data_IF_008634303129
#
_entry.id   IF_008634303129
#
_cell.length_a   1.000
_cell.length_b   1.000
_cell.length_c   1.000
_cell.angle_alpha   90.00
_cell.angle_beta   90.00
_cell.angle_gamma   90.00
#
_symmetry.space_group_name_H-M   'P 1'
#
loop_
_entity.id
_entity.type
_entity.pdbx_description
1 polymer ?
#
# COMPACT_ATOMS: atom_id res chain seq x y z
N UNK A 1 40.86 -27.31 0.97
CA UNK A 1 40.17 -25.57 0.32
C UNK A 1 39.31 -25.55 -1.20
N UNK A 2 38.83 -26.28 -1.46
CA UNK A 2 37.80 -26.26 -2.67
C UNK A 2 36.33 -26.34 -2.63
N UNK A 3 35.70 -26.37 -1.71
CA UNK A 3 34.21 -26.31 -1.66
C UNK A 3 33.23 -25.17 -0.99
N UNK A 4 33.74 -24.47 -0.48
CA UNK A 4 32.98 -23.26 0.14
C UNK A 4 32.59 -22.04 -0.90
N UNK A 5 33.01 -22.58 -2.05
CA UNK A 5 32.59 -21.50 -3.10
C UNK A 5 31.46 -21.79 -4.04
N UNK A 6 31.19 -23.27 -3.66
CA UNK A 6 30.34 -23.87 -4.90
C UNK A 6 28.53 -23.74 -4.07
N UNK A 7 28.64 -23.71 -2.32
CA UNK A 7 27.58 -23.87 -1.38
C UNK A 7 27.01 -21.96 -1.58
N UNK A 8 27.54 -21.22 -2.24
CA UNK A 8 27.32 -19.70 -1.85
C UNK A 8 26.90 -19.39 -3.26
N UNK A 9 26.73 -20.08 -4.48
CA UNK A 9 26.35 -19.22 -5.48
C UNK A 9 25.11 -20.30 -5.27
N UNK A 10 24.77 -21.36 -5.34
CA UNK A 10 23.63 -22.34 -4.83
C UNK A 10 22.55 -21.66 -4.44
N UNK A 11 23.34 -21.27 -2.98
CA UNK A 11 21.99 -20.33 -1.97
C UNK A 11 21.79 -19.49 -2.37
N UNK A 12 22.32 -18.70 -3.00
CA UNK A 12 22.21 -17.36 -3.54
C UNK A 12 21.22 -17.25 -4.38
N UNK A 13 21.50 -18.22 -5.51
CA UNK A 13 20.31 -18.68 -6.99
C UNK A 13 18.80 -19.01 -6.16
N UNK A 14 19.10 -20.06 -4.76
CA UNK A 14 17.91 -20.20 -4.55
C UNK A 14 17.10 -19.43 -3.70
N UNK A 15 17.89 -18.46 -3.07
CA UNK A 15 17.31 -17.27 -2.04
C UNK A 15 16.18 -16.46 -3.25
N UNK A 16 17.54 -16.06 -4.71
CA UNK A 16 16.72 -14.85 -5.50
C UNK A 16 15.25 -15.72 -5.90
N UNK A 17 15.48 -16.97 -6.50
CA UNK A 17 14.45 -17.87 -6.84
C UNK A 17 13.07 -18.11 -5.82
N UNK A 18 13.28 -18.22 -4.53
CA UNK A 18 12.34 -18.09 -3.73
C UNK A 18 11.36 -17.17 -3.17
N UNK A 19 11.99 -15.74 -3.44
CA UNK A 19 11.59 -14.45 -3.10
C UNK A 19 10.54 -14.22 -4.18
N UNK A 20 11.32 -14.21 -5.69
CA UNK A 20 10.61 -14.10 -6.86
C UNK A 20 9.34 -14.81 -6.87
N UNK A 21 8.87 -16.38 -6.57
CA UNK A 21 8.24 -17.18 -6.39
C UNK A 21 6.83 -16.68 -5.47
N UNK A 22 7.64 -16.26 -4.37
CA UNK A 22 6.92 -15.30 -3.12
C UNK A 22 6.34 -14.11 -3.60
N UNK A 23 6.67 -13.00 -4.22
CA UNK A 23 6.40 -12.10 -4.57
C UNK A 23 5.55 -12.12 -5.86
N UNK A 24 5.75 -13.06 -6.77
CA UNK A 24 4.68 -13.59 -7.24
C UNK A 24 2.94 -14.12 -6.88
N UNK A 25 3.38 -14.68 -6.28
CA UNK A 25 1.86 -14.97 -5.23
C UNK A 25 1.34 -14.58 -4.30
N UNK A 26 2.19 -13.23 -3.63
CA UNK A 26 1.40 -12.18 -3.55
C UNK A 26 0.97 -11.39 -4.07
N UNK A 27 1.31 -11.23 -5.63
CA UNK A 27 0.35 -10.49 -6.01
C UNK A 27 -0.32 -10.90 -6.92
N UNK A 28 -0.04 -12.16 -7.18
CA UNK A 28 -1.58 -13.04 -7.86
C UNK A 28 -2.35 -13.18 -6.34
N UNK A 29 -2.28 -13.28 -5.54
CA UNK A 29 -3.48 -13.56 -4.57
C UNK A 29 -4.00 -11.64 -4.63
N UNK A 30 -3.37 -10.99 -4.40
CA UNK A 30 -3.67 -9.32 -4.33
C UNK A 30 -4.72 -9.36 -5.95
N UNK A 31 -4.32 -9.37 -7.28
CA UNK A 31 -4.85 -9.22 -8.08
C UNK A 31 -6.08 -9.99 -8.31
N UNK A 32 -6.31 -11.10 -8.18
CA UNK A 32 -7.11 -12.53 -7.83
C UNK A 32 -8.70 -11.49 -7.66
N UNK A 33 -9.14 -11.09 -5.93
CA UNK A 33 -10.34 -10.39 -6.34
C UNK A 33 -10.77 -9.54 -7.36
N UNK A 34 -9.53 -8.47 -7.73
CA UNK A 34 -10.09 -7.62 -9.18
C UNK A 34 -10.25 -8.02 -9.88
N UNK A 35 -9.82 -9.79 -10.15
CA UNK A 35 -10.18 -10.21 -11.73
C UNK A 35 -11.00 -10.84 -11.44
N UNK A 36 -11.42 -10.99 -10.41
CA UNK A 36 -12.63 -12.24 -10.40
C UNK A 36 -14.20 -10.92 -10.19
N UNK A 37 -13.81 -9.99 -9.66
CA UNK A 37 -14.37 -8.94 -9.82
C UNK A 37 -15.10 -8.50 -11.33
N UNK A 38 -14.24 -8.00 -11.32
CA UNK A 38 -14.00 -7.72 -13.77
C UNK A 38 -14.82 -8.87 -14.30
N UNK A 39 -14.03 -10.33 -14.23
CA UNK A 39 -15.00 -11.59 -15.06
C UNK A 39 -16.72 -11.19 -14.32
N UNK A 40 -16.80 -11.34 -12.90
CA UNK A 40 -18.17 -11.35 -12.26
C UNK A 40 -18.98 -10.05 -13.65
N UNK A 41 -18.66 -8.65 -13.04
CA UNK A 41 -19.25 -7.78 -13.52
C UNK A 41 -19.50 -7.80 -14.94
N UNK A 42 -18.70 -8.25 -15.67
CA UNK A 42 -18.78 -8.59 -17.25
C UNK A 42 -19.47 -9.40 -17.88
N UNK A 43 -20.31 -10.64 -16.94
CA UNK A 43 -20.74 -11.46 -16.86
C UNK A 43 -22.66 -10.99 -16.38
N UNK A 44 -22.47 -10.75 -15.52
CA UNK A 44 -23.61 -10.32 -14.81
C UNK A 44 -24.48 -8.85 -15.51
N UNK A 45 -23.42 -7.66 -15.90
CA UNK A 45 -23.46 -6.78 -15.58
C UNK A 45 -23.52 -5.71 -17.33
N UNK A 46 -22.01 -5.58 -17.07
CA UNK A 46 -21.33 -4.73 -18.17
C UNK A 46 -21.40 -5.24 -19.57
N UNK A 47 -21.44 -6.77 -19.93
CA UNK A 47 -21.45 -7.35 -21.33
C UNK A 47 -20.54 -6.62 -22.42
N UNK A 48 -19.52 -6.54 -21.99
CA UNK A 48 -18.12 -5.78 -22.98
C UNK A 48 -18.13 -6.45 -23.81
N UNK A 49 -18.33 -5.94 -25.51
CA UNK A 49 -17.24 -6.28 -26.71
C UNK A 49 -15.84 -7.08 -26.39
N UNK A 50 -16.09 -8.14 -27.05
CA UNK A 50 -14.48 -8.70 -27.22
C UNK A 50 -12.93 -7.78 -27.19
N UNK A 51 -13.45 -6.74 -28.00
CA UNK A 51 -12.16 -6.02 -27.93
C UNK A 51 -12.03 -5.14 -26.54
N UNK A 52 -13.59 -4.83 -25.28
CA UNK A 52 -12.66 -4.03 -24.30
C UNK A 52 -12.35 -5.40 -23.09
N UNK A 53 -12.91 -6.45 -23.40
CA UNK A 53 -12.42 -7.83 -22.48
C UNK A 53 -10.95 -8.00 -22.49
N UNK A 54 -10.24 -7.76 -23.88
CA UNK A 54 -9.01 -8.20 -23.94
C UNK A 54 -8.38 -6.93 -23.69
N UNK A 55 -8.80 -6.00 -23.62
CA UNK A 55 -8.25 -4.50 -22.73
C UNK A 55 -7.78 -4.48 -21.47
N UNK A 56 -8.89 -5.00 -21.00
CA UNK A 56 -9.11 -5.24 -19.15
C UNK A 56 -8.33 -6.34 -18.69
N UNK A 57 -7.93 -7.88 -19.82
CA UNK A 57 -7.27 -8.83 -19.46
C UNK A 57 -5.73 -8.36 -19.75
N UNK A 58 -5.42 -7.76 -21.09
CA UNK A 58 -3.91 -7.36 -20.99
C UNK A 58 -3.96 -6.24 -20.20
N UNK A 59 -4.82 -5.11 -19.20
CA UNK A 59 -4.21 -4.11 -18.39
C UNK A 59 -4.06 -4.89 -16.64
N UNK A 60 -4.48 -5.61 -16.64
CA UNK A 60 -4.72 -6.60 -15.91
C UNK A 60 -3.00 -7.27 -15.27
N UNK A 61 -2.63 -8.26 -16.45
CA UNK A 61 -1.60 -8.76 -16.61
C UNK A 61 0.03 -7.78 -16.81
N UNK A 62 -0.54 -6.67 -17.22
CA UNK A 62 0.60 -5.54 -17.28
C UNK A 62 0.80 -5.29 -15.80
N UNK A 63 -0.36 -4.92 -15.05
CA UNK A 63 -0.43 -4.18 -13.74
C UNK A 63 0.02 -5.63 -13.03
N UNK A 64 0.10 -6.53 -13.22
CA UNK A 64 0.55 -7.68 -12.46
C UNK A 64 1.79 -7.76 -12.35
N UNK A 65 2.09 -8.11 -13.01
CA UNK A 65 3.67 -8.19 -13.75
C UNK A 65 4.56 -6.80 -13.35
N UNK A 66 4.16 -6.04 -14.01
CA UNK A 66 4.51 -4.11 -13.30
C UNK A 66 4.42 -4.19 -11.71
N UNK A 67 3.82 -4.70 -11.03
CA UNK A 67 3.23 -4.82 -9.54
C UNK A 67 4.71 -6.15 -8.70
N UNK A 68 4.71 -7.13 -9.49
CA UNK A 68 5.71 -7.96 -9.41
C UNK A 68 6.53 -7.73 -9.66
N UNK A 69 7.61 -7.24 -10.29
CA UNK A 69 8.79 -6.19 -10.87
C UNK A 69 8.89 -5.53 -9.48
N UNK A 70 7.96 -4.26 -9.48
CA UNK A 70 8.51 -3.23 -8.53
C UNK A 70 8.72 -3.72 -7.13
N UNK A 71 7.98 -4.56 -7.27
CA UNK A 71 7.91 -5.04 -5.06
C UNK A 71 8.78 -5.92 -5.24
N UNK A 72 9.22 -6.54 -6.15
CA UNK A 72 11.16 -7.36 -6.13
C UNK A 72 11.87 -6.23 -5.74
N UNK A 73 12.11 -5.37 -6.70
CA UNK A 73 12.82 -4.82 -6.75
C UNK A 73 12.59 -3.70 -5.50
N UNK A 74 11.61 -2.93 -4.29
CA UNK A 74 11.71 -2.92 -3.83
C UNK A 74 12.17 -3.27 -2.53
N UNK A 75 11.68 -4.74 -2.54
CA UNK A 75 11.82 -5.94 -1.08
C UNK A 75 13.69 -5.95 -1.11
N UNK A 76 13.97 -6.34 -2.30
CA UNK A 76 15.61 -6.47 -2.34
C UNK A 76 16.36 -5.50 -2.15
N UNK A 77 16.24 -4.06 -2.66
CA UNK A 77 16.95 -3.16 -2.93
C UNK A 77 16.71 -1.61 -1.52
N UNK A 78 15.57 -1.25 -1.57
CA UNK A 78 14.74 -0.14 -0.70
C UNK A 78 14.45 -0.47 0.40
N UNK A 79 14.31 -2.09 0.69
CA UNK A 79 13.46 -2.09 2.32
C UNK A 79 14.75 -2.37 3.33
N UNK A 80 15.97 -3.69 2.76
CA UNK A 80 16.67 -3.35 3.61
C UNK A 80 17.63 -2.05 4.11
N UNK A 81 17.24 -1.39 2.94
CA UNK A 81 18.32 0.14 3.50
C UNK A 81 17.30 0.87 4.73
N UNK A 82 16.09 0.98 4.01
CA UNK A 82 14.86 1.88 4.82
C UNK A 82 14.63 1.13 6.42
N UNK A 83 15.47 -0.58 6.48
CA UNK A 83 15.08 -1.18 7.81
C UNK A 83 16.38 -1.16 8.67
N UNK A 84 17.61 -0.68 7.99
CA UNK A 84 18.61 -0.26 8.70
C UNK A 84 18.77 1.29 9.13
N UNK A 85 17.99 2.27 8.21
CA UNK A 85 18.28 3.68 8.50
C UNK A 85 17.45 3.74 10.18
N UNK A 86 15.82 2.75 10.30
CA UNK A 86 15.09 3.20 11.02
C UNK A 86 15.56 2.27 12.13
N UNK A 87 16.06 0.99 12.22
CA UNK A 87 16.94 0.49 13.57
C UNK A 87 17.54 1.59 13.71
N UNK A 88 18.66 2.18 13.40
CA UNK A 88 19.25 3.55 13.95
C UNK A 88 19.03 4.80 14.59
N UNK A 89 17.97 5.09 13.83
CA UNK A 89 17.18 6.19 14.13
C UNK A 89 16.48 5.36 15.74
N UNK A 90 16.09 4.49 15.76
CA UNK A 90 14.86 4.17 16.89
C UNK A 90 16.29 3.90 18.01
N UNK A 91 17.29 3.22 18.04
CA UNK A 91 18.45 2.95 18.47
C UNK A 91 19.11 4.11 19.19
N UNK A 92 19.01 5.47 18.60
CA UNK A 92 19.66 6.30 18.80
C UNK A 92 18.79 7.34 19.23
N UNK A 93 17.72 7.81 18.87
CA UNK A 93 16.52 8.99 18.53
C UNK A 93 15.45 8.40 18.78
N UNK A 94 14.68 7.50 19.00
CA UNK A 94 13.41 7.30 18.45
C UNK A 94 12.32 8.06 18.36
N UNK A 95 12.43 9.39 19.43
CA UNK A 95 11.19 10.42 19.08
C UNK A 95 11.36 10.99 17.76
N UNK A 96 12.34 10.95 17.10
CA UNK A 96 12.60 11.02 15.86
C UNK A 96 11.57 10.76 14.59
N UNK A 97 11.50 9.03 14.88
CA UNK A 97 10.77 8.41 14.15
C UNK A 97 9.09 8.77 13.97
N UNK A 98 8.56 9.32 14.79
CA UNK A 98 7.51 10.36 15.06
C UNK A 98 6.96 11.65 13.83
N UNK A 99 7.83 12.04 13.69
CA UNK A 99 8.25 13.00 13.00
C UNK A 99 8.45 12.43 11.13
N UNK A 100 9.65 11.80 11.34
CA UNK A 100 9.75 11.13 9.87
C UNK A 100 8.86 10.44 9.71
N UNK A 101 7.81 9.15 10.18
CA UNK A 101 7.00 8.76 10.10
C UNK A 101 5.82 9.31 10.10
N UNK A 102 5.28 10.76 10.32
CA UNK A 102 4.93 11.77 9.78
C UNK A 102 4.47 11.87 8.22
N UNK A 103 5.56 12.59 8.47
CA UNK A 103 6.33 13.06 6.41
C UNK A 103 6.04 12.07 5.30
N UNK A 104 6.68 10.85 6.25
CA UNK A 104 6.62 9.41 5.13
C UNK A 104 5.67 8.64 4.75
N UNK A 105 4.39 8.98 5.41
CA UNK A 105 3.16 8.33 5.78
C UNK A 105 2.49 9.93 4.75
N UNK A 106 2.64 11.19 4.96
CA UNK A 106 2.36 12.10 3.96
C UNK A 106 2.36 12.49 2.95
N UNK A 107 3.85 11.82 2.42
CA UNK A 107 4.11 12.12 1.29
C UNK A 107 4.12 11.13 0.02
N UNK A 108 3.59 9.93 0.78
CA UNK A 108 3.13 8.44 0.36
C UNK A 108 1.86 8.60 -0.17
N UNK A 109 1.15 9.05 0.54
CA UNK A 109 -0.71 9.37 0.05
C UNK A 109 -0.42 10.68 -1.04
N UNK A 110 0.62 11.47 -1.06
CA UNK A 110 0.71 12.70 -2.50
C UNK A 110 1.10 12.30 -3.56
N UNK A 111 1.85 11.03 -3.27
CA UNK A 111 2.88 10.35 -4.26
C UNK A 111 1.48 8.88 -5.17
N UNK A 112 1.05 8.82 -4.55
CA UNK A 112 -0.13 8.06 -4.74
C UNK A 112 -1.39 8.52 -6.07
N UNK A 113 -1.00 7.38 -6.94
CA UNK A 113 -1.75 8.42 -8.47
C UNK A 113 -3.07 8.01 -8.13
N UNK A 114 -3.14 6.85 -7.69
CA UNK A 114 -4.86 5.63 -7.22
C UNK A 114 -5.86 6.77 -6.10
N UNK A 115 -5.09 7.59 -5.34
CA UNK A 115 -5.85 8.53 -4.29
C UNK A 115 -6.16 9.31 -4.98
N UNK A 116 -5.33 9.71 -5.95
CA UNK A 116 -5.97 11.32 -6.61
C UNK A 116 -6.81 11.00 -7.86
N UNK A 117 -6.88 10.00 -8.53
CA UNK A 117 -8.10 9.26 -9.45
C UNK A 117 -9.69 9.20 -8.05
N UNK A 118 -9.42 8.91 -7.34
CA UNK A 118 -10.28 8.63 -6.44
C UNK A 118 -11.15 10.09 -5.88
N UNK A 119 -10.26 10.50 -5.55
CA UNK A 119 -10.33 12.43 -4.88
C UNK A 119 -11.31 13.21 -6.12
N UNK A 120 -10.56 12.56 -6.91
CA UNK A 120 -11.13 13.55 -8.74
C UNK A 120 -12.98 12.77 -8.86
N UNK A 121 -12.57 12.16 -8.19
CA UNK A 121 -14.13 11.11 -8.74
C UNK A 121 -15.12 11.50 -7.17
N UNK A 122 -14.54 11.50 -6.17
CA UNK A 122 -15.59 11.98 -5.35
C UNK A 122 -15.21 13.30 -5.52
N UNK A 123 -14.75 14.29 -6.11
CA UNK A 123 -15.10 15.70 -6.66
C UNK A 123 -16.16 15.83 -7.76
N UNK A 124 -16.33 14.84 -8.52
CA UNK A 124 -17.00 14.81 -9.54
C UNK A 124 -18.77 14.55 -9.75
N UNK A 125 -18.53 13.39 -8.47
CA UNK A 125 -20.16 13.07 -7.75
C UNK A 125 -20.25 14.33 -7.16
N UNK A 126 -19.64 15.06 -6.02
CA UNK A 126 -19.85 15.85 -5.16
C UNK A 126 -20.53 17.14 -5.78
N UNK A 127 -20.84 17.29 -7.48
CA UNK A 127 -20.71 18.66 -7.88
C UNK A 127 -19.83 19.68 -7.69
N UNK A 128 -18.82 19.51 -7.14
CA UNK A 128 -17.80 20.00 -6.54
C UNK A 128 -18.03 20.52 -5.40
N UNK A 129 -18.83 20.12 -4.96
CA UNK A 129 -18.71 20.81 -2.75
C UNK A 129 -17.88 20.35 -2.04
N UNK A 130 -16.92 19.39 -2.87
CA UNK A 130 -15.76 18.68 -2.05
C UNK A 130 -14.76 18.95 -3.30
N UNK A 131 -13.65 19.92 -3.35
CA UNK A 131 -12.75 19.88 -3.87
C UNK A 131 -11.78 19.02 -3.70
N UNK A 132 -11.23 18.48 -4.44
CA UNK A 132 -10.13 17.05 -5.24
C UNK A 132 -8.75 17.71 -4.32
N UNK A 133 -8.52 18.77 -3.78
CA UNK A 133 -7.20 19.16 -3.16
C UNK A 133 -7.36 19.45 -1.62
N UNK A 134 -8.22 19.44 -1.17
CA UNK A 134 -9.08 19.43 0.38
C UNK A 134 -8.79 18.20 0.45
N UNK A 135 -9.64 17.11 -0.40
CA UNK A 135 -9.77 15.78 0.08
C UNK A 135 -8.05 15.21 -0.19
N UNK A 136 -7.58 15.37 -0.61
CA UNK A 136 -6.02 14.99 -1.08
C UNK A 136 -5.41 15.79 0.46
N UNK A 137 -5.48 16.49 0.71
CA UNK A 137 -4.89 16.91 1.82
C UNK A 137 -5.15 16.14 2.81
N UNK A 138 -6.45 16.14 3.57
CA UNK A 138 -7.26 15.44 4.27
C UNK A 138 -6.91 14.09 4.68
N UNK A 139 -6.39 13.40 3.43
CA UNK A 139 -6.18 11.79 3.62
C UNK A 139 -4.84 12.34 3.64
N UNK A 140 -4.07 13.03 3.08
CA UNK A 140 -2.08 12.87 3.57
C UNK A 140 -2.45 12.95 4.97
N UNK A 141 -2.76 13.96 5.05
CA UNK A 141 -2.66 14.86 6.45
C UNK A 141 -2.87 13.42 7.34
N UNK A 142 -4.31 13.22 7.80
CA UNK A 142 -4.86 11.42 8.11
C UNK A 142 -4.32 10.44 7.98
N UNK A 143 -3.18 10.01 7.18
CA UNK A 143 -2.66 8.83 6.72
C UNK A 143 -1.45 9.45 7.57
N UNK A 144 -0.64 10.23 7.75
CA UNK A 144 0.50 11.17 8.20
C UNK A 144 0.24 10.94 9.37
N UNK A 145 -0.90 11.60 10.31
CA UNK A 145 -0.74 11.04 11.36
C UNK A 145 -0.97 9.43 11.76
N UNK A 146 -1.42 9.09 11.29
CA UNK A 146 -2.34 7.44 11.95
C UNK A 146 -0.44 6.84 11.88
N UNK A 147 0.43 7.02 10.83
CA UNK A 147 1.73 6.26 10.98
C UNK A 147 2.30 7.18 11.46
N UNK A 148 2.38 8.55 11.99
CA UNK A 148 3.35 8.73 13.62
C UNK A 148 2.63 8.27 14.61
N UNK A 149 1.11 8.17 15.48
CA UNK A 149 0.56 7.00 15.98
C UNK A 149 1.35 5.73 16.36
N UNK A 150 1.48 5.21 15.08
CA UNK A 150 2.22 3.49 15.37
C UNK A 150 3.16 3.92 15.33
N UNK A 151 4.34 5.22 14.91
CA UNK A 151 5.36 5.05 15.45
C UNK A 151 6.07 5.52 17.12
N UNK A 152 5.04 6.17 17.81
CA UNK A 152 4.78 6.28 18.77
C UNK A 152 4.43 4.84 19.52
N UNK A 153 3.53 4.42 19.05
CA UNK A 153 2.95 3.04 19.47
C UNK A 153 4.55 1.71 19.76
N UNK A 154 5.24 2.03 18.74
CA UNK A 154 6.47 1.35 18.76
C UNK A 154 7.62 2.09 19.90
N UNK A 155 7.64 3.11 19.80
CA UNK A 155 8.60 4.01 20.70
C UNK A 155 7.94 3.70 22.38
N UNK A 156 6.60 3.63 22.81
CA UNK A 156 5.94 3.72 24.40
C UNK A 156 5.62 2.63 24.16
N UNK A 157 5.57 1.33 23.74
CA UNK A 157 5.38 -0.23 23.51
C UNK A 157 3.77 0.24 24.13
N UNK A 158 3.25 1.06 23.14
CA UNK A 158 1.36 1.15 23.55
C UNK A 158 0.55 0.22 23.03
N UNK A 159 -0.54 -0.19 23.52
CA UNK A 159 -1.27 -1.59 22.91
C UNK A 159 -2.02 -1.23 21.46
N UNK A 160 -2.08 -1.83 20.78
CA UNK A 160 -3.11 -1.27 19.59
C UNK A 160 -4.22 -1.08 19.73
N UNK A 161 -4.95 -1.78 20.43
CA UNK A 161 -6.34 -1.25 20.64
C UNK A 161 -6.87 0.33 21.11
N UNK A 162 -5.68 0.54 21.77
CA UNK A 162 -5.42 2.05 22.53
C UNK A 162 -5.82 3.15 21.29
N UNK A 163 -4.83 2.91 20.31
CA UNK A 163 -4.96 3.59 19.30
C UNK A 163 -6.64 3.57 18.52
N UNK A 164 -6.21 1.92 18.18
CA UNK A 164 -7.38 1.73 17.35
C UNK A 164 -9.33 1.91 17.78
N UNK A 165 -9.23 1.55 19.11
CA UNK A 165 -10.87 1.95 19.66
C UNK A 165 -11.52 3.19 19.84
N UNK A 166 -10.08 4.23 20.01
CA UNK A 166 -10.55 5.94 19.82
C UNK A 166 -11.18 6.44 18.67
N UNK A 167 -10.27 5.55 17.27
CA UNK A 167 -10.16 5.86 16.01
C UNK A 167 -11.46 5.54 15.84
N UNK A 168 -12.05 4.50 15.65
CA UNK A 168 -13.22 3.30 15.48
C UNK A 168 -14.52 4.11 15.91
N UNK A 169 -14.46 4.58 17.30
CA UNK A 169 -15.17 5.16 18.32
C UNK A 169 -15.76 6.51 17.51
N UNK A 170 -14.60 7.24 17.43
CA UNK A 170 -14.95 7.97 16.25
C UNK A 170 -15.58 8.49 15.09
N UNK A 171 -14.72 7.36 14.35
CA UNK A 171 -15.63 7.15 12.74
C UNK A 171 -17.40 6.61 13.00
N UNK A 172 -17.47 5.64 13.66
CA UNK A 172 -18.77 5.49 14.16
C UNK A 172 -19.61 6.41 14.85
N UNK A 173 -19.41 7.62 15.77
CA UNK A 173 -19.63 8.73 15.54
C UNK A 173 -20.18 9.68 14.83
N UNK A 174 -19.25 9.81 14.17
CA UNK A 174 -19.30 10.55 12.44
C UNK A 174 -20.31 9.88 11.80
N UNK A 175 -20.51 9.44 12.05
CA UNK A 175 -21.14 8.38 10.90
C UNK A 175 -23.03 8.58 11.11
N UNK A 176 -22.82 9.11 12.72
CA UNK A 176 -24.68 8.71 12.87
C UNK A 176 -24.91 10.62 12.52
N UNK A 177 -24.05 11.31 11.60
CA UNK A 177 -23.92 12.98 11.18
C UNK A 177 -23.93 12.99 9.95
N UNK A 178 -23.90 12.16 9.37
CA UNK A 178 -24.01 11.88 7.59
C UNK A 178 -25.76 11.40 7.29
N UNK A 179 -26.14 12.02 6.22
CA UNK A 179 -27.38 12.35 5.85
C UNK A 179 -27.46 10.93 5.11
N UNK A 180 -28.90 10.53 4.93
CA UNK A 180 -28.60 9.45 4.05
C UNK A 180 -28.54 9.57 2.03
#
# INVERSE_FOLDING_TARGET
MRGEGLEGGNRFVADWWSELVQVAAEVAVAVTPLAAVAVVSNFLFLKLPRTQVRTVITGLVLTALGTMFFLYGVRIGFMPAGQTIGQLIAASRPALLVPIGFVLGFVTILAEPTVRVQTAEVARVSGGAIPERLLLYVLAIGVGIAVALAMLRVWLNIHLLAILIPGYALAFLLMFFVSP
#
